data_IF_243458110256
#
_entry.id   IF_243458110256
#
_cell.length_a   1.000
_cell.length_b   1.000
_cell.length_c   1.000
_cell.angle_alpha   90.00
_cell.angle_beta   90.00
_cell.angle_gamma   90.00
#
_symmetry.space_group_name_H-M   'P 1'
#
loop_
_entity.id
_entity.type
_entity.pdbx_description
1 polymer ?
#
# COMPACT_ATOMS: atom_id res chain seq x y z
N UNK A 1 -23.45 11.95 2.30
CA UNK A 1 -22.32 10.63 3.20
C UNK A 1 -22.27 11.63 4.56
N UNK A 2 -21.82 10.74 5.38
CA UNK A 2 -21.14 11.19 6.59
C UNK A 2 -20.04 10.86 7.11
N UNK A 3 -18.91 11.66 6.35
CA UNK A 3 -17.20 11.28 6.22
C UNK A 3 -17.02 11.66 7.64
N UNK A 4 -16.60 10.22 8.13
CA UNK A 4 -15.89 10.51 9.61
C UNK A 4 -14.49 10.04 9.06
N UNK A 5 -13.43 10.94 8.63
CA UNK A 5 -12.07 10.61 9.02
C UNK A 5 -11.90 10.47 10.08
N UNK A 6 -10.21 9.86 10.31
CA UNK A 6 -9.39 9.22 12.08
C UNK A 6 -8.18 9.28 11.33
N UNK A 7 -7.17 10.09 12.83
CA UNK A 7 -5.89 10.02 12.29
C UNK A 7 -5.13 8.88 12.77
N UNK A 8 -4.41 7.93 11.51
CA UNK A 8 -3.71 6.50 11.95
C UNK A 8 -2.53 6.71 13.15
N UNK A 9 -3.69 5.74 14.82
CA UNK A 9 -2.84 5.62 15.48
C UNK A 9 -2.82 4.01 16.08
N UNK A 10 -1.79 4.19 16.98
CA UNK A 10 -1.31 2.60 17.15
C UNK A 10 -2.39 1.39 17.69
N UNK A 11 -3.41 2.09 18.38
CA UNK A 11 -4.48 1.48 18.71
C UNK A 11 -5.09 0.63 17.64
N UNK A 12 -5.59 1.52 16.75
CA UNK A 12 -6.61 0.94 16.12
C UNK A 12 -5.87 0.05 14.67
N UNK A 13 -4.18 -0.35 14.86
CA UNK A 13 -3.73 -1.52 14.05
C UNK A 13 -4.45 -2.44 13.84
N UNK A 14 -4.91 -2.81 14.74
CA UNK A 14 -5.48 -4.38 14.76
C UNK A 14 -7.03 -4.74 14.24
N UNK A 15 -7.25 -3.42 13.86
CA UNK A 15 -9.20 -3.37 14.04
C UNK A 15 -9.15 -2.82 11.87
N UNK A 16 -7.77 -2.12 11.21
CA UNK A 16 -7.63 -1.14 10.58
C UNK A 16 -6.97 -2.71 9.39
N UNK A 17 -5.94 -3.24 9.94
CA UNK A 17 -5.28 -4.04 9.07
C UNK A 17 -6.10 -5.19 8.08
N UNK A 18 -6.73 -5.56 8.85
CA UNK A 18 -7.99 -7.03 7.81
C UNK A 18 -8.05 -6.07 6.87
N UNK A 19 -8.55 -4.91 6.62
CA UNK A 19 -8.86 -4.26 5.10
C UNK A 19 -7.74 -3.94 4.09
N UNK A 20 -6.17 -4.04 4.29
CA UNK A 20 -5.18 -4.36 3.48
C UNK A 20 -5.17 -5.01 3.35
N UNK A 21 -5.98 -6.33 3.43
CA UNK A 21 -5.59 -8.10 2.71
C UNK A 21 -6.97 -8.60 2.10
N UNK A 22 -7.95 -7.30 1.63
CA UNK A 22 -9.23 -7.93 1.28
C UNK A 22 -9.17 -7.57 -0.55
N UNK A 23 -7.97 -7.64 -0.77
CA UNK A 23 -7.28 -7.70 -2.14
C UNK A 23 -5.49 -8.15 -2.01
N UNK A 24 -5.34 -8.65 -3.45
CA UNK A 24 -3.80 -8.91 -3.39
C UNK A 24 -3.44 -7.81 -3.92
N UNK A 25 -3.28 -6.80 -3.22
CA UNK A 25 -2.13 -5.35 -3.28
C UNK A 25 -1.11 -5.83 -2.76
N UNK A 26 0.01 -5.56 -4.03
CA UNK A 26 1.51 -5.80 -3.96
C UNK A 26 2.08 -4.70 -3.50
N UNK A 27 1.75 -3.45 -3.47
CA UNK A 27 3.09 -2.59 -3.15
C UNK A 27 3.18 -2.18 -1.81
N UNK A 28 4.09 -1.80 -1.55
CA UNK A 28 4.91 -1.62 -0.60
C UNK A 28 4.41 -0.63 0.76
N UNK A 29 3.45 0.40 0.56
CA UNK A 29 2.55 1.39 1.16
C UNK A 29 1.15 0.54 1.29
N UNK A 30 1.27 -0.57 0.89
CA UNK A 30 -0.53 -1.77 1.49
C UNK A 30 -0.21 -2.01 3.18
N UNK A 31 0.19 -1.13 3.70
CA UNK A 31 -0.03 -1.64 5.38
C UNK A 31 -0.43 -1.04 6.05
N UNK A 32 -0.67 -1.18 7.34
CA UNK A 32 -0.95 -0.09 8.86
C UNK A 32 0.35 0.72 9.31
N UNK A 33 1.43 -0.19 9.24
CA UNK A 33 2.57 0.61 9.80
C UNK A 33 3.55 1.37 8.92
N UNK A 34 3.68 1.42 7.62
CA UNK A 34 3.76 2.38 6.72
C UNK A 34 2.73 3.70 6.73
N UNK A 35 1.50 3.28 6.51
CA UNK A 35 0.48 4.24 7.02
C UNK A 35 0.71 5.34 7.89
N UNK A 36 1.24 4.33 9.39
CA UNK A 36 1.59 5.02 10.44
C UNK A 36 2.50 5.91 11.06
N UNK A 37 3.75 5.37 10.39
CA UNK A 37 4.85 6.29 10.52
C UNK A 37 5.25 7.39 9.84
N UNK A 38 4.17 7.16 8.10
CA UNK A 38 4.03 8.52 7.41
C UNK A 38 3.14 9.33 7.55
N UNK A 39 1.94 9.45 8.62
CA UNK A 39 0.81 9.85 9.38
C UNK A 39 0.98 11.29 9.49
N UNK A 40 2.41 12.05 10.23
CA UNK A 40 2.64 13.06 10.81
C UNK A 40 3.26 14.09 9.42
N UNK A 41 3.62 13.31 8.44
CA UNK A 41 4.41 14.01 7.09
C UNK A 41 3.24 14.02 6.11
N UNK A 42 2.36 13.02 5.89
CA UNK A 42 1.44 13.16 4.89
C UNK A 42 0.00 13.58 5.01
N UNK A 43 0.22 14.02 6.48
CA UNK A 43 -1.27 14.18 7.45
C UNK A 43 -2.60 12.97 6.84
N UNK A 44 -2.09 11.57 7.17
CA UNK A 44 -2.80 10.40 6.80
C UNK A 44 -4.03 10.78 7.08
N UNK A 45 -4.96 10.72 6.47
CA UNK A 45 -6.47 10.30 7.38
C UNK A 45 -6.96 8.84 6.69
N UNK A 46 -7.89 8.72 7.62
CA UNK A 46 -8.38 7.31 7.00
C UNK A 46 -10.19 7.27 7.17
N UNK A 47 -10.80 6.65 6.23
CA UNK A 47 -12.32 6.42 6.90
C UNK A 47 -13.19 5.03 6.47
N UNK A 48 -13.39 4.45 7.00
CA UNK A 48 -14.19 3.30 7.35
C UNK A 48 -15.61 3.16 6.84
N UNK A 49 -15.79 3.07 5.55
CA UNK A 49 -17.33 3.10 5.04
C UNK A 49 -18.14 1.32 4.71
N UNK A 50 -19.22 1.54 5.47
CA UNK A 50 -19.77 0.54 5.43
C UNK A 50 -19.41 -1.16 5.71
N UNK A 51 -18.45 -0.50 6.73
CA UNK A 51 -17.80 -1.59 7.48
C UNK A 51 -16.38 -2.57 6.20
N UNK A 52 -16.94 -1.64 4.81
CA UNK A 52 -16.70 -3.05 3.89
C UNK A 52 -15.10 -1.75 3.25
N UNK A 53 -14.95 -0.74 3.27
CA UNK A 53 -13.93 -0.22 2.93
C UNK A 53 -13.29 0.63 3.90
N UNK A 54 -12.12 0.49 3.64
CA UNK A 54 -11.11 1.76 3.88
C UNK A 54 -10.47 2.72 2.86
N UNK A 55 -10.71 3.60 3.25
CA UNK A 55 -10.18 4.92 2.11
C UNK A 55 -9.27 5.62 3.15
N UNK A 56 -8.42 5.98 1.76
CA UNK A 56 -7.04 6.82 2.74
C UNK A 56 -6.77 7.87 2.15
N UNK A 57 -7.19 8.99 2.59
CA UNK A 57 -6.49 10.55 1.62
C UNK A 57 -5.21 10.63 2.51
N UNK A 58 -4.19 11.45 1.64
CA UNK A 58 -3.39 11.86 2.57
C UNK A 58 -3.39 13.49 1.56
N UNK A 59 -2.57 14.35 2.38
CA UNK A 59 -2.01 15.57 1.70
C UNK A 59 -0.35 15.89 1.51
N UNK A 60 -0.09 16.83 0.77
CA UNK A 60 1.42 16.91 0.56
C UNK A 60 1.59 18.64 0.45
N UNK A 61 1.74 19.45 1.18
CA UNK A 61 1.84 20.70 0.97
C UNK A 61 0.23 21.19 0.55
N UNK A 62 -0.20 21.84 -0.12
CA UNK A 62 -1.72 22.13 -0.62
C UNK A 62 -1.96 20.99 -1.37
N UNK A 63 -1.20 19.71 -1.89
CA UNK A 63 -1.96 19.02 -2.87
C UNK A 63 -3.12 17.74 -1.89
N UNK A 64 -3.91 17.05 -2.10
CA UNK A 64 -4.48 16.61 -1.27
C UNK A 64 -4.61 15.04 -2.58
N UNK A 65 -4.07 14.02 -2.41
CA UNK A 65 -3.97 12.48 -2.80
C UNK A 65 -4.73 11.23 -2.06
N UNK A 66 -5.10 9.96 -3.24
CA UNK A 66 -5.54 9.14 -2.08
C UNK A 66 -4.70 7.63 -2.31
N UNK A 67 -4.89 6.50 -1.80
CA UNK A 67 -4.67 5.20 -2.29
C UNK A 67 -5.84 4.99 -2.91
N UNK A 68 -5.70 3.70 -3.54
CA UNK A 68 -6.79 2.94 -4.23
C UNK A 68 -7.75 2.56 -3.11
N UNK A 69 -9.02 2.57 -2.90
CA UNK A 69 -9.69 2.12 -2.03
C UNK A 69 -8.97 0.61 -1.66
N UNK A 70 -9.11 0.29 -0.39
CA UNK A 70 -8.89 -1.00 0.15
C UNK A 70 -10.30 -1.21 0.66
N UNK A 71 -10.84 -2.14 -0.47
CA UNK A 71 -12.37 -2.84 -0.33
C UNK A 71 -11.88 -4.55 -0.92
N UNK A 72 -12.85 -5.18 -1.24
CA UNK A 72 -13.23 -6.54 -1.70
C UNK A 72 -13.07 -5.77 -3.65
N UNK A 73 -12.44 -6.76 -4.46
CA UNK A 73 -12.77 -6.28 -5.70
C UNK A 73 -13.75 -6.20 -6.14
N UNK A 74 -15.22 -7.02 -5.74
CA UNK A 74 -16.20 -6.43 -6.54
C UNK A 74 -16.69 -5.23 -6.24
N UNK A 75 -16.42 -4.59 -5.07
CA UNK A 75 -16.91 -3.45 -4.48
C UNK A 75 -15.82 -1.86 -5.16
N UNK A 76 -14.44 -2.51 -5.58
CA UNK A 76 -14.11 -0.94 -5.93
C UNK A 76 -14.72 -0.47 -6.56
N UNK A 77 -15.29 -0.67 -8.18
CA UNK A 77 -15.54 0.27 -8.56
C UNK A 77 -16.87 1.86 -7.50
N UNK A 78 -17.60 1.54 -6.99
CA UNK A 78 -18.22 2.03 -6.28
C UNK A 78 -17.35 2.88 -5.06
N UNK A 79 -16.36 2.09 -4.44
CA UNK A 79 -15.70 2.83 -3.41
C UNK A 79 -14.81 4.13 -4.26
N UNK A 80 -14.24 3.52 -5.22
CA UNK A 80 -13.48 4.76 -6.24
C UNK A 80 -14.19 5.54 -6.57
N UNK A 81 -15.65 5.38 -7.13
CA UNK A 81 -16.61 6.72 -7.45
C UNK A 81 -16.77 7.57 -6.12
N UNK A 82 -16.75 6.82 -5.40
CA UNK A 82 -17.33 7.44 -4.25
C UNK A 82 -16.26 8.16 -3.20
N UNK A 83 -14.69 7.79 -3.05
CA UNK A 83 -13.60 8.53 -3.04
C UNK A 83 -13.54 9.68 -4.34
N UNK A 84 -13.60 9.56 -5.65
CA UNK A 84 -13.46 10.76 -6.48
C UNK A 84 -14.44 11.72 -6.07
N UNK A 85 -16.07 11.89 -5.91
CA UNK A 85 -16.77 12.36 -5.24
C UNK A 85 -16.38 13.00 -3.90
N UNK A 86 -15.78 12.31 -2.80
CA UNK A 86 -15.41 13.26 -1.87
C UNK A 86 -14.20 14.34 -2.29
N UNK A 87 -13.48 14.06 -3.34
CA UNK A 87 -12.57 14.73 -3.44
C UNK A 87 -13.63 16.11 -4.25
N UNK A 88 -13.77 15.79 -5.31
CA UNK A 88 -14.41 16.66 -6.23
C UNK A 88 -15.51 17.63 -5.23
N UNK A 89 -16.13 17.11 -4.61
CA UNK A 89 -17.57 17.76 -3.96
C UNK A 89 -16.81 18.18 -2.83
N UNK A 90 -16.33 17.81 -1.86
CA UNK A 90 -15.80 17.81 -0.32
C UNK A 90 -14.61 18.81 -0.26
N UNK A 91 -13.59 17.87 -0.92
CA UNK A 91 -12.25 18.83 -1.13
C UNK A 91 -11.86 19.88 -1.81
N UNK A 92 -12.96 20.19 -2.63
CA UNK A 92 -12.88 20.57 -4.17
C UNK A 92 -11.62 20.82 -5.08
N UNK A 93 -10.89 19.28 -5.06
CA UNK A 93 -9.47 19.19 -6.15
C UNK A 93 -10.29 18.14 -7.09
N UNK A 94 -9.26 18.15 -7.79
CA UNK A 94 -8.96 16.84 -8.80
C UNK A 94 -8.72 15.29 -8.34
N UNK A 95 -9.41 14.62 -8.38
CA UNK A 95 -9.21 13.09 -7.87
C UNK A 95 -8.00 12.87 -8.12
N UNK A 96 -6.88 12.58 -7.48
CA UNK A 96 -5.35 12.01 -6.96
C UNK A 96 -5.05 10.66 -6.48
N UNK A 97 -4.60 9.54 -7.43
CA UNK A 97 -4.09 8.45 -6.72
C UNK A 97 -2.75 8.57 -7.13
N UNK A 98 -1.85 8.07 -5.63
CA UNK A 98 -0.32 7.93 -6.12
C UNK A 98 0.03 6.53 -5.41
N UNK A 99 -1.11 5.83 -4.64
CA UNK A 99 -0.69 4.37 -4.06
C UNK A 99 -1.77 3.82 -5.23
N UNK A 100 -1.97 3.55 -6.41
CA UNK A 100 -2.46 2.88 -7.15
C UNK A 100 -1.84 1.52 -8.02
N UNK A 101 -2.42 0.72 -7.12
CA UNK A 101 -2.30 -1.17 -7.87
C UNK A 101 -2.42 -1.14 -8.95
N UNK A 102 -1.46 -1.96 -9.44
CA UNK A 102 -1.68 -2.43 -11.14
C UNK A 102 -3.27 -3.15 -11.19
N UNK A 103 -3.22 -4.59 -10.29
CA UNK A 103 -4.34 -4.97 -10.10
C UNK A 103 -5.65 -4.46 -10.14
N UNK A 104 -5.82 -2.84 -9.45
CA UNK A 104 -6.63 -2.43 -9.16
C UNK A 104 -6.79 -1.21 -10.61
N UNK A 105 -5.66 -0.74 -11.36
CA UNK A 105 -5.82 -0.23 -12.17
C UNK A 105 -6.30 -0.71 -13.58
N UNK A 106 -6.00 -1.89 -13.12
CA UNK A 106 -6.59 -3.05 -14.48
C UNK A 106 -7.94 -3.44 -14.35
N UNK A 107 -8.17 -3.83 -13.33
CA UNK A 107 -9.95 -3.94 -12.57
C UNK A 107 -10.91 -3.17 -13.05
N UNK A 108 -10.34 -1.59 -13.20
CA UNK A 108 -10.76 -0.60 -12.93
C UNK A 108 -10.90 0.22 -14.64
N UNK A 109 -10.54 -0.62 -15.24
CA UNK A 109 -9.96 -0.14 -16.64
C UNK A 109 -9.54 1.01 -16.51
N UNK A 110 -8.61 1.85 -15.62
CA UNK A 110 -8.69 3.41 -15.65
C UNK A 110 -7.57 3.27 -17.10
N UNK A 111 -6.75 2.63 -17.24
CA UNK A 111 -6.12 3.03 -18.63
C UNK A 111 -7.22 3.35 -20.12
N UNK A 112 -8.33 2.83 -19.98
CA UNK A 112 -9.04 3.01 -21.19
C UNK A 112 -10.06 4.07 -20.78
N UNK A 113 -9.81 4.13 -19.73
CA UNK A 113 -10.85 5.38 -19.56
C UNK A 113 -10.79 6.87 -19.23
N UNK A 114 -11.31 7.73 -20.81
CA UNK A 114 -10.41 9.02 -21.01
C UNK A 114 -11.00 10.40 -20.05
N UNK A 115 -11.15 9.80 -18.83
CA UNK A 115 -11.57 11.07 -17.68
C UNK A 115 -10.13 10.89 -16.88
N UNK A 116 -9.27 10.10 -16.98
CA UNK A 116 -8.49 9.19 -16.10
C UNK A 116 -6.97 9.24 -17.15
N UNK A 117 -5.43 10.10 -16.41
CA UNK A 117 -4.24 10.02 -16.71
C UNK A 117 -3.81 8.85 -16.22
N UNK A 118 -3.32 7.56 -16.55
CA UNK A 118 -2.46 6.78 -16.19
C UNK A 118 -1.27 6.42 -15.78
N UNK A 119 -0.44 6.98 -15.21
CA UNK A 119 0.84 7.10 -15.47
C UNK A 119 1.85 6.08 -14.40
N UNK A 120 2.98 5.35 -14.69
CA UNK A 120 3.85 4.71 -14.31
C UNK A 120 4.73 5.65 -13.56
N UNK A 121 5.22 5.31 -12.35
CA UNK A 121 6.05 5.97 -11.27
C UNK A 121 7.73 5.15 -11.19
N UNK A 122 7.90 4.65 -12.54
CA UNK A 122 9.59 4.09 -12.66
C UNK A 122 10.45 4.14 -11.51
N UNK A 123 10.84 5.25 -11.15
CA UNK A 123 11.45 5.29 -9.65
C UNK A 123 10.90 5.08 -8.52
N UNK A 124 9.93 4.75 -8.38
CA UNK A 124 8.72 3.92 -7.28
C UNK A 124 8.81 2.73 -7.15
N UNK A 125 9.26 1.86 -7.99
CA UNK A 125 8.72 0.47 -8.00
C UNK A 125 9.37 0.09 -6.93
N UNK A 126 8.28 -0.96 -6.49
CA UNK A 126 8.76 -2.15 -5.71
C UNK A 126 9.30 -3.27 -6.17
N UNK A 127 10.47 -3.60 -5.08
CA UNK A 127 11.50 -5.22 -5.56
C UNK A 127 10.31 -6.20 -5.02
N UNK A 128 9.67 -7.09 -5.47
CA UNK A 128 8.92 -7.85 -5.44
C UNK A 128 9.89 -9.54 -5.49
N UNK A 129 9.52 -10.24 -4.32
CA UNK A 129 10.57 -11.57 -4.31
C UNK A 129 9.64 -12.70 -3.40
N UNK A 130 9.74 -13.83 -4.39
CA UNK A 130 9.56 -15.04 -3.82
C UNK A 130 9.89 -15.00 -2.38
N UNK A 131 8.66 -15.20 -1.62
CA UNK A 131 9.48 -15.90 -0.66
C UNK A 131 10.02 -16.85 0.34
N UNK A 132 9.30 -17.43 -0.49
CA UNK A 132 10.27 -19.28 -0.39
C UNK A 132 11.53 -19.19 -0.77
N UNK A 133 12.23 -18.59 -2.48
CA UNK A 133 13.63 -18.45 -2.65
C UNK A 133 14.27 -17.65 -1.54
N UNK A 134 14.25 -16.29 -1.20
CA UNK A 134 14.64 -15.98 -0.62
C UNK A 134 15.01 -16.91 1.15
N UNK A 135 13.97 -17.60 1.54
CA UNK A 135 14.39 -18.56 2.22
C UNK A 135 15.18 -19.91 2.05
N UNK A 136 15.06 -20.11 1.10
CA UNK A 136 15.63 -21.75 0.80
C UNK A 136 17.27 -21.11 0.30
N UNK A 137 17.15 -20.20 -1.20
CA UNK A 137 18.12 -19.75 -1.94
C UNK A 137 18.36 -20.77 -2.80
N UNK A 138 17.31 -20.92 -4.09
CA UNK A 138 17.81 -21.86 -4.31
C UNK A 138 18.93 -22.04 -5.86
N UNK A 139 19.36 -23.35 -6.30
CA UNK A 139 19.96 -23.03 -7.42
C UNK A 139 21.20 -22.56 -7.40
N UNK A 140 22.18 -21.56 -8.91
CA UNK A 140 22.79 -20.65 -9.29
C UNK A 140 22.69 -19.17 -9.09
N UNK A 141 21.86 -18.89 -9.13
CA UNK A 141 21.05 -17.53 -8.83
C UNK A 141 21.75 -16.91 -7.61
N UNK A 142 21.19 -17.60 -6.91
CA UNK A 142 21.42 -17.54 -5.32
C UNK A 142 22.62 -17.94 -4.72
N UNK A 143 23.85 -18.33 -5.29
CA UNK A 143 25.02 -18.79 -4.54
C UNK A 143 25.85 -17.66 -4.38
N UNK A 144 25.74 -16.64 -4.83
CA UNK A 144 26.33 -15.46 -3.90
C UNK A 144 25.98 -15.38 -2.66
N UNK A 145 24.19 -15.03 -2.65
CA UNK A 145 23.71 -15.16 -1.21
C UNK A 145 24.06 -16.34 -0.83
N UNK A 146 24.12 -17.56 -0.67
CA UNK A 146 24.78 -18.48 0.26
C UNK A 146 26.62 -18.08 0.30
N UNK A 147 26.57 -17.91 -0.32
CA UNK A 147 28.48 -17.70 -0.02
C UNK A 147 28.42 -16.28 1.04
N UNK A 148 27.97 -15.52 0.80
CA UNK A 148 27.77 -14.39 2.09
C UNK A 148 27.72 -14.66 3.41
N UNK A 149 26.27 -15.63 3.23
CA UNK A 149 26.04 -16.65 4.47
C UNK A 149 26.62 -17.15 5.04
N UNK A 150 27.62 -18.21 4.41
CA UNK A 150 28.29 -19.22 4.76
C UNK A 150 29.14 -18.18 5.30
N UNK A 151 30.06 -17.33 4.95
CA UNK A 151 31.19 -16.08 5.43
C UNK A 151 30.83 -15.69 6.54
N UNK A 152 29.42 -15.24 6.56
CA UNK A 152 29.12 -14.38 8.10
C UNK A 152 29.10 -15.48 9.33
N UNK A 153 28.23 -16.52 8.51
CA UNK A 153 28.72 -17.92 9.76
C UNK A 153 30.12 -18.22 10.52
N UNK A 154 31.11 -18.61 9.61
CA UNK A 154 32.29 -18.18 9.98
C UNK A 154 32.72 -17.33 10.43
N UNK A 155 32.58 -16.39 9.88
CA UNK A 155 33.94 -15.13 10.57
C UNK A 155 33.28 -14.46 11.94
N UNK A 156 31.76 -14.86 11.86
CA UNK A 156 31.26 -14.33 13.09
C UNK A 156 31.03 -15.45 13.89
N UNK A 157 31.16 -17.14 14.00
CA UNK A 157 30.84 -18.07 14.93
C UNK A 157 30.90 -17.85 16.45
N UNK A 158 29.97 -18.32 16.97
CA UNK A 158 29.75 -17.69 18.28
C UNK A 158 29.72 -16.46 19.13
N UNK A 159 29.18 -15.69 17.76
CA UNK A 159 29.02 -13.62 18.40
C UNK A 159 28.06 -13.29 17.53
N UNK A 160 27.56 -14.22 17.40
CA UNK A 160 25.98 -13.60 16.51
C UNK A 160 24.73 -14.74 17.28
N UNK A 161 23.45 -14.12 17.69
CA UNK A 161 22.08 -14.45 17.89
C UNK A 161 20.94 -14.16 16.86
N UNK A 162 20.25 -15.28 16.89
CA UNK A 162 18.64 -14.86 15.83
C UNK A 162 17.84 -15.08 17.23
N UNK A 163 17.43 -13.57 17.48
CA UNK A 163 16.00 -13.83 18.44
C UNK A 163 14.42 -14.05 18.25
N UNK A 164 13.78 -14.86 18.23
CA UNK A 164 12.62 -14.75 17.22
C UNK A 164 11.39 -14.17 18.35
#
# INVERSE_FOLDING_TARGET
>A
MNWRFYTPDAEEAISVTPYFSLRPNKTCDSGWLDFFIWADYYKCRYCILDEKALLIVMKNKEEYFAALPYCKEEDLPHYFETLQSFFNEVLGQPFVIYLADEEGVEYLKLRENPNYVVTEEEDLKDYLYDGEQLRTLPGKAFQKKRNLINKFTRDYQGRWEYRT
#
